data_IF_850568250665
#
_entry.id   IF_850568250665
#
_cell.length_a   1.000
_cell.length_b   1.000
_cell.length_c   1.000
_cell.angle_alpha   90.00
_cell.angle_beta   90.00
_cell.angle_gamma   90.00
#
_symmetry.space_group_name_H-M   'P 1'
#
loop_
_entity.id
_entity.type
_entity.pdbx_description
1 polymer ?
#
# COMPACT_ATOMS: atom_id res chain seq x y z
N UNK A 1 -31.06 32.41 49.37
CA UNK A 1 -29.94 31.03 48.43
C UNK A 1 -30.47 30.13 48.87
N UNK A 2 -30.77 29.89 47.14
CA UNK A 2 -31.25 28.95 46.71
C UNK A 2 -30.20 27.53 46.51
N UNK A 3 -30.23 26.38 46.84
CA UNK A 3 -29.36 25.34 47.05
C UNK A 3 -29.14 24.63 45.30
N UNK A 4 -27.98 24.54 45.01
CA UNK A 4 -27.95 24.18 43.37
C UNK A 4 -28.10 22.86 43.33
N UNK A 5 -29.05 22.16 42.17
CA UNK A 5 -29.04 20.35 42.09
C UNK A 5 -28.35 19.96 41.73
N UNK A 6 -27.36 18.68 42.07
CA UNK A 6 -26.28 17.75 41.62
C UNK A 6 -26.61 17.57 40.15
N UNK A 7 -25.77 18.17 39.69
CA UNK A 7 -25.39 17.13 38.44
C UNK A 7 -25.67 15.65 38.04
N UNK A 8 -26.85 15.73 37.17
CA UNK A 8 -26.98 14.14 36.82
C UNK A 8 -25.54 13.83 36.25
N UNK A 9 -24.78 12.41 36.80
CA UNK A 9 -23.80 11.95 35.58
C UNK A 9 -24.43 11.88 34.66
N UNK A 10 -23.04 12.18 33.71
CA UNK A 10 -22.94 12.00 31.91
C UNK A 10 -23.98 10.18 31.51
N UNK A 11 -25.12 10.60 30.90
CA UNK A 11 -25.56 9.35 30.62
C UNK A 11 -24.09 8.84 29.81
N UNK A 12 -23.89 7.41 30.45
CA UNK A 12 -23.21 6.34 29.71
C UNK A 12 -23.76 6.37 27.92
N UNK A 13 -22.96 6.28 26.73
CA UNK A 13 -23.71 6.07 25.63
C UNK A 13 -24.26 4.58 25.44
N UNK A 14 -25.49 4.41 25.52
CA UNK A 14 -26.02 3.14 25.36
C UNK A 14 -25.51 2.32 24.69
N UNK A 15 -25.04 1.08 25.10
CA UNK A 15 -24.08 0.04 24.38
C UNK A 15 -25.47 -0.46 23.02
N UNK A 16 -25.29 0.26 22.03
CA UNK A 16 -26.28 -0.35 21.12
C UNK A 16 -25.89 -1.61 20.60
N UNK A 17 -26.22 -2.76 20.70
CA UNK A 17 -26.32 -3.90 20.56
C UNK A 17 -25.58 -4.45 18.98
N UNK A 18 -24.92 -4.84 18.38
CA UNK A 18 -24.48 -4.71 17.05
C UNK A 18 -25.67 -5.46 16.20
N UNK A 19 -26.13 -5.46 14.93
CA UNK A 19 -27.41 -5.93 14.47
C UNK A 19 -26.76 -7.27 14.41
N UNK A 20 -27.47 -7.94 15.30
CA UNK A 20 -27.69 -9.55 15.02
C UNK A 20 -27.99 -10.50 13.65
N UNK A 21 -27.82 -9.71 12.94
CA UNK A 21 -28.29 -10.68 11.53
C UNK A 21 -26.95 -10.58 10.60
N UNK A 22 -27.04 -11.66 9.18
CA UNK A 22 -25.41 -11.55 8.71
C UNK A 22 -25.75 -10.74 7.75
N UNK A 23 -24.75 -9.56 7.60
CA UNK A 23 -24.83 -8.91 7.07
C UNK A 23 -24.23 -8.95 5.23
N UNK A 24 -24.54 -8.93 4.08
CA UNK A 24 -23.70 -8.91 3.72
C UNK A 24 -22.44 -8.32 2.94
N UNK A 25 -22.43 -7.00 4.07
CA UNK A 25 -21.21 -6.45 3.91
C UNK A 25 -19.82 -7.24 4.44
N UNK A 26 -19.81 -8.19 5.51
CA UNK A 26 -18.49 -9.21 5.66
C UNK A 26 -18.31 -9.85 4.73
N UNK A 27 -18.61 -10.74 3.81
CA UNK A 27 -18.21 -11.34 2.66
C UNK A 27 -17.54 -10.42 1.90
N UNK A 28 -18.48 -9.42 1.73
CA UNK A 28 -17.91 -8.14 0.51
C UNK A 28 -16.54 -8.14 1.21
N UNK A 29 -16.56 -7.68 2.14
CA UNK A 29 -14.93 -6.90 3.09
C UNK A 29 -14.10 -8.41 2.63
N UNK A 30 -14.27 -9.69 3.03
CA UNK A 30 -13.38 -10.14 3.22
C UNK A 30 -13.10 -11.06 1.29
N UNK A 31 -13.62 -10.86 0.71
CA UNK A 31 -13.40 -10.47 -0.55
C UNK A 31 -12.92 -9.80 -1.33
N UNK A 32 -12.74 -8.42 -0.69
CA UNK A 32 -12.05 -7.07 -0.82
C UNK A 32 -10.66 -7.52 -0.08
N UNK A 33 -9.99 -8.75 1.05
CA UNK A 33 -9.14 -9.02 1.07
C UNK A 33 -8.28 -9.82 0.52
N UNK A 34 -9.24 -10.56 0.08
CA UNK A 34 -8.73 -11.79 -1.44
C UNK A 34 -8.09 -11.01 -2.45
N UNK A 35 -9.58 -10.01 -2.91
CA UNK A 35 -8.60 -9.44 -3.92
C UNK A 35 -7.39 -8.48 -4.09
N UNK A 36 -7.03 -8.15 -2.76
CA UNK A 36 -5.75 -7.21 -2.28
C UNK A 36 -4.61 -8.39 -2.51
N UNK A 37 -4.98 -9.71 -1.58
CA UNK A 37 -3.94 -10.55 -1.86
C UNK A 37 -3.65 -10.99 -2.97
N UNK A 38 -4.20 -11.34 -3.91
CA UNK A 38 -4.08 -11.45 -5.40
C UNK A 38 -3.00 -10.52 -5.89
N UNK A 39 -3.90 -9.02 -5.78
CA UNK A 39 -3.28 -7.82 -6.16
C UNK A 39 -2.00 -7.93 -5.96
N UNK A 40 -1.40 -8.14 -4.65
CA UNK A 40 0.02 -7.58 -3.83
C UNK A 40 1.23 -8.72 -4.78
N UNK A 41 0.41 -9.92 -4.71
CA UNK A 41 1.29 -11.58 -5.55
C UNK A 41 1.54 -10.74 -6.98
N UNK A 42 0.05 -10.62 -7.79
CA UNK A 42 0.71 -10.15 -9.38
C UNK A 42 1.43 -8.75 -9.42
N UNK A 43 1.35 -7.76 -8.61
CA UNK A 43 2.32 -6.39 -8.16
C UNK A 43 3.66 -7.30 -8.16
N UNK A 44 3.80 -7.83 -7.33
CA UNK A 44 4.97 -8.47 -6.84
C UNK A 44 5.83 -9.32 -8.34
N UNK A 45 4.99 -10.26 -8.55
CA UNK A 45 5.85 -11.14 -9.51
C UNK A 45 5.87 -10.07 -10.91
N UNK A 46 5.30 -9.02 -11.25
CA UNK A 46 5.35 -8.14 -12.63
C UNK A 46 6.51 -7.26 -11.90
N UNK A 47 7.07 -7.15 -10.88
CA UNK A 47 7.72 -5.85 -10.23
C UNK A 47 9.44 -6.84 -10.62
N UNK A 48 8.88 -7.70 -9.94
CA UNK A 48 10.17 -9.54 -10.34
C UNK A 48 10.63 -8.88 -11.74
N UNK A 49 9.72 -10.07 -12.40
CA UNK A 49 10.11 -9.61 -14.02
C UNK A 49 10.36 -9.20 -14.78
N UNK A 50 10.05 -7.33 -14.21
CA UNK A 50 10.44 -6.61 -14.83
C UNK A 50 11.74 -6.11 -14.65
N UNK A 51 12.18 -6.59 -13.11
CA UNK A 51 13.33 -5.96 -12.87
C UNK A 51 14.43 -7.01 -13.94
N UNK A 52 14.17 -8.06 -13.77
CA UNK A 52 14.99 -9.25 -14.58
C UNK A 52 14.80 -8.62 -15.64
N UNK A 53 13.67 -8.46 -16.70
CA UNK A 53 13.36 -8.20 -17.65
C UNK A 53 14.90 -6.76 -18.20
N UNK A 54 14.68 -6.00 -17.15
CA UNK A 54 15.70 -4.65 -17.07
C UNK A 54 16.80 -5.27 -17.73
N UNK A 55 17.30 -5.78 -16.68
CA UNK A 55 18.82 -6.30 -16.64
C UNK A 55 19.46 -7.24 -17.83
N UNK A 56 18.44 -7.69 -18.17
CA UNK A 56 18.34 -8.88 -19.27
C UNK A 56 18.73 -7.81 -20.26
N UNK A 57 18.27 -6.73 -20.90
CA UNK A 57 17.98 -5.53 -21.98
C UNK A 57 19.27 -4.72 -21.36
N UNK A 58 19.93 -4.28 -20.29
CA UNK A 58 20.72 -3.81 -20.04
C UNK A 58 22.12 -4.67 -20.45
N UNK A 59 22.02 -5.90 -20.18
CA UNK A 59 23.07 -6.67 -20.40
C UNK A 59 23.44 -7.64 -21.61
N UNK A 60 22.12 -6.85 -22.80
CA UNK A 60 22.18 -7.49 -24.28
C UNK A 60 22.27 -6.69 -25.23
N UNK A 61 22.82 -5.56 -24.85
CA UNK A 61 23.04 -4.16 -25.74
C UNK A 61 24.40 -3.79 -25.81
N UNK A 62 24.78 -3.89 -26.84
CA UNK A 62 26.67 -3.26 -26.58
C UNK A 62 26.07 -1.51 -26.55
N UNK A 63 26.05 -0.99 -27.19
CA UNK A 63 25.00 0.32 -27.65
C UNK A 63 24.14 1.02 -26.58
N UNK A 64 25.21 2.31 -26.15
CA UNK A 64 24.44 2.57 -24.96
C UNK A 64 23.12 3.57 -25.57
N UNK A 65 23.13 4.15 -26.71
CA UNK A 65 21.39 4.22 -26.86
C UNK A 65 20.45 3.34 -26.98
N UNK A 66 20.50 2.40 -27.73
CA UNK A 66 20.20 1.36 -27.47
C UNK A 66 19.58 0.22 -26.18
N UNK A 67 20.21 0.42 -25.07
CA UNK A 67 20.61 0.30 -23.87
C UNK A 67 19.11 1.06 -23.40
N UNK A 68 19.46 2.29 -23.42
CA UNK A 68 18.43 3.01 -22.76
C UNK A 68 16.94 2.89 -23.77
N UNK A 69 17.02 2.92 -24.95
CA UNK A 69 15.42 3.00 -25.32
C UNK A 69 14.88 1.42 -25.38
N UNK A 70 15.58 0.46 -24.82
CA UNK A 70 14.97 -1.02 -24.75
C UNK A 70 14.83 -1.26 -23.16
N UNK A 71 15.70 -0.63 -22.18
CA UNK A 71 14.99 -0.41 -20.86
C UNK A 71 13.88 0.81 -20.39
N UNK A 72 13.28 1.49 -21.61
CA UNK A 72 12.63 2.12 -21.25
C UNK A 72 11.41 1.76 -21.61
N UNK A 73 11.22 0.98 -22.54
CA UNK A 73 10.26 0.48 -23.40
C UNK A 73 9.52 -0.81 -22.49
N UNK A 74 10.49 -1.57 -21.50
CA UNK A 74 10.51 -2.39 -20.45
C UNK A 74 9.89 -1.69 -19.40
N UNK A 75 10.19 -0.91 -18.94
CA UNK A 75 10.07 -0.01 -17.99
C UNK A 75 8.41 0.33 -18.66
N UNK A 76 7.78 0.74 -19.88
CA UNK A 76 6.73 1.35 -20.16
C UNK A 76 5.77 0.41 -19.91
N UNK A 77 5.92 -1.09 -20.60
CA UNK A 77 5.08 -2.23 -20.89
C UNK A 77 4.95 -2.95 -19.14
N UNK A 78 6.07 -3.13 -18.34
CA UNK A 78 5.67 -3.27 -17.14
C UNK A 78 4.90 -2.48 -16.01
N UNK A 79 5.27 -0.90 -16.49
CA UNK A 79 4.43 0.16 -15.74
C UNK A 79 2.43 0.13 -16.08
N UNK A 80 2.24 -0.08 -17.33
CA UNK A 80 0.92 -0.83 -17.75
C UNK A 80 0.78 -1.54 -16.89
N UNK A 81 1.18 -3.00 -17.06
CA UNK A 81 0.72 -3.99 -16.24
C UNK A 81 0.27 -3.99 -14.79
N UNK A 82 1.59 -3.09 -13.88
CA UNK A 82 1.45 -2.54 -12.65
C UNK A 82 0.34 -1.75 -12.30
N UNK A 83 -0.21 -1.09 -13.18
CA UNK A 83 -1.37 -0.03 -13.29
C UNK A 83 -3.22 -0.92 -12.61
N UNK A 84 -2.72 -2.64 -13.94
CA UNK A 84 -4.01 -2.69 -13.35
C UNK A 84 -3.72 -3.57 -12.03
N UNK A 85 -2.69 -4.64 -12.15
CA UNK A 85 -2.66 -4.89 -10.46
C UNK A 85 -2.96 -3.86 -9.34
N UNK A 86 -2.53 -2.79 -9.54
CA UNK A 86 -2.36 -1.65 -8.68
C UNK A 86 -4.72 -1.03 -8.62
N UNK A 87 -5.24 -1.29 -9.76
CA UNK A 87 -6.49 -1.29 -9.88
C UNK A 87 -7.68 -2.31 -8.95
N UNK A 88 -6.87 -3.26 -9.52
CA UNK A 88 -7.45 -4.36 -8.27
C UNK A 88 -7.20 -4.34 -6.89
N UNK A 89 -6.27 -3.59 -6.33
CA UNK A 89 -5.77 -3.20 -5.11
C UNK A 89 -6.96 -2.56 -4.72
N UNK A 90 -7.05 -1.64 -5.41
CA UNK A 90 -7.84 -0.14 -5.06
C UNK A 90 -9.32 -0.51 -5.08
N UNK A 91 -9.78 -1.91 -5.82
CA UNK A 91 -11.00 -2.23 -5.92
C UNK A 91 -11.32 -3.06 -4.46
N UNK A 92 -10.03 -3.76 -4.17
CA UNK A 92 -10.05 -4.51 -3.09
C UNK A 92 -10.13 -3.65 -1.47
N UNK A 93 -9.18 -2.62 -2.03
CA UNK A 93 -9.46 -1.60 -0.64
C UNK A 93 -10.83 -0.74 -0.61
N UNK A 94 -11.46 -0.57 -1.57
CA UNK A 94 -12.97 -0.26 -1.85
C UNK A 94 -14.24 -0.73 -0.91
N UNK A 95 -13.88 -1.98 -1.32
CA UNK A 95 -14.85 -3.52 -1.19
C UNK A 95 -14.64 -3.46 0.61
N UNK A 96 -13.36 -3.46 0.99
CA UNK A 96 -13.25 -3.96 2.30
C UNK A 96 -13.57 -2.53 3.29
N UNK A 97 -13.51 -1.13 2.88
CA UNK A 97 -14.15 0.10 3.14
C UNK A 97 -16.02 0.20 2.99
N UNK A 98 -16.14 -1.17 2.72
CA UNK A 98 -17.45 -1.65 2.99
C UNK A 98 -17.95 -2.37 3.82
N UNK A 99 -16.97 -2.26 4.86
CA UNK A 99 -17.45 -3.10 6.73
C UNK A 99 -18.69 -2.26 7.15
N UNK A 100 -19.23 -2.92 8.01
CA UNK A 100 -20.37 -2.50 8.87
C UNK A 100 -20.00 -1.42 9.37
N UNK A 101 -21.10 -0.68 9.55
CA UNK A 101 -20.15 1.11 10.28
C UNK A 101 -20.23 0.98 11.72
N UNK A 102 -21.09 -0.13 12.33
CA UNK A 102 -20.81 -0.58 13.91
C UNK A 102 -19.60 -1.06 14.44
N UNK A 103 -19.22 -1.69 12.97
CA UNK A 103 -17.56 -2.09 13.62
C UNK A 103 -16.55 -0.93 14.16
N UNK A 104 -16.94 0.11 13.82
CA UNK A 104 -16.05 1.24 13.75
C UNK A 104 -14.34 1.15 12.80
N UNK A 105 -14.69 0.11 11.79
CA UNK A 105 -13.25 0.07 10.85
C UNK A 105 -13.34 0.49 9.99
N UNK A 106 -14.81 1.33 8.98
CA UNK A 106 -15.19 2.02 8.09
C UNK A 106 -14.46 3.51 7.94
N UNK A 107 -14.16 4.46 8.68
CA UNK A 107 -13.71 5.18 8.46
C UNK A 107 -11.76 4.98 8.07
N UNK A 108 -10.86 4.59 9.43
CA UNK A 108 -9.76 3.29 8.90
C UNK A 108 -9.70 3.15 7.21
N UNK A 109 -10.71 2.22 6.99
CA UNK A 109 -10.65 1.61 5.65
C UNK A 109 -11.01 2.32 4.38
N UNK A 110 -11.62 3.48 4.83
CA UNK A 110 -11.92 4.45 3.47
C UNK A 110 -10.45 5.34 3.40
N UNK A 111 -9.89 5.88 5.11
CA UNK A 111 -9.01 6.23 4.42
C UNK A 111 -8.05 5.58 3.41
N UNK A 112 -7.46 4.37 3.85
CA UNK A 112 -6.53 3.71 3.50
C UNK A 112 -6.86 3.72 1.78
N UNK A 113 -8.13 3.33 1.48
CA UNK A 113 -8.83 3.47 0.19
C UNK A 113 -7.84 4.77 -0.90
N UNK A 114 -8.48 5.93 0.16
CA UNK A 114 -7.71 7.02 -0.45
C UNK A 114 -6.54 7.56 -0.41
N UNK A 115 -5.88 7.12 0.63
CA UNK A 115 -4.36 7.36 0.76
C UNK A 115 -3.77 6.46 -0.22
N UNK A 116 -4.06 5.41 -0.68
CA UNK A 116 -3.67 4.48 -1.35
C UNK A 116 -3.92 5.02 -2.55
N UNK A 117 -4.85 5.72 -3.83
CA UNK A 117 -5.19 6.52 -4.55
C UNK A 117 -4.19 7.73 -5.12
N UNK A 118 -4.37 8.50 -3.42
CA UNK A 118 -3.36 9.80 -3.86
C UNK A 118 -1.98 9.26 -3.89
N UNK A 119 -1.32 8.07 -3.44
CA UNK A 119 -0.05 7.90 -3.65
C UNK A 119 0.12 7.40 -4.78
N UNK A 120 -0.94 6.73 -5.49
CA UNK A 120 -0.61 6.39 -6.86
C UNK A 120 -1.28 7.38 -7.38
N UNK A 121 -1.67 8.25 -7.50
CA UNK A 121 -2.06 9.22 -8.46
C UNK A 121 -0.26 10.45 -8.61
N UNK A 122 0.13 10.66 -6.98
CA UNK A 122 1.23 11.48 -6.76
C UNK A 122 2.65 10.61 -7.35
N UNK A 123 2.21 9.29 -7.09
CA UNK A 123 3.47 8.47 -8.23
C UNK A 123 3.03 8.48 -9.73
N UNK A 124 2.22 8.91 -10.38
CA UNK A 124 1.87 9.04 -11.76
C UNK A 124 2.01 9.88 -12.23
N UNK A 125 1.65 11.24 -11.62
CA UNK A 125 2.11 12.97 -12.00
C UNK A 125 3.48 13.07 -11.89
N UNK A 126 4.41 12.40 -11.15
CA UNK A 126 5.33 12.79 -11.00
C UNK A 126 6.46 12.29 -12.79
N UNK A 127 5.75 10.95 -12.81
CA UNK A 127 6.75 10.33 -14.21
C UNK A 127 5.89 10.72 -15.63
N UNK A 128 4.47 11.18 -15.55
CA UNK A 128 4.17 11.79 -17.11
C UNK A 128 4.05 12.92 -16.87
N UNK A 129 4.14 14.04 -15.72
CA UNK A 129 4.17 15.17 -16.06
C UNK A 129 5.44 16.14 -15.55
N UNK A 130 5.91 15.72 -14.34
CA UNK A 130 7.09 16.02 -14.31
C UNK A 130 8.21 16.60 -15.17
N UNK A 131 8.43 15.71 -15.54
CA UNK A 131 9.72 15.11 -16.48
C UNK A 131 9.74 16.24 -18.04
N UNK A 132 8.62 16.12 -18.72
CA UNK A 132 8.37 16.37 -20.11
C UNK A 132 7.68 17.93 -19.72
N UNK A 133 7.45 18.38 -18.81
CA UNK A 133 6.79 19.76 -18.43
C UNK A 133 8.23 20.55 -18.22
N UNK A 134 9.25 20.20 -17.17
CA UNK A 134 10.16 20.93 -16.87
C UNK A 134 11.25 20.85 -17.59
N UNK A 135 11.36 19.89 -18.82
CA UNK A 135 12.45 19.98 -19.91
C UNK A 135 11.56 21.28 -20.41
N UNK A 136 10.14 21.06 -20.90
CA UNK A 136 9.93 22.28 -21.61
C UNK A 136 9.57 23.69 -21.04
N UNK A 137 9.65 23.77 -20.07
CA UNK A 137 9.66 24.98 -19.35
C UNK A 137 10.66 25.43 -18.85
N UNK A 138 12.50 24.57 -19.03
CA UNK A 138 13.87 25.32 -19.16
C UNK A 138 14.20 24.98 -17.67
N UNK A 139 13.70 24.52 -16.59
CA UNK A 139 13.98 24.36 -15.15
C UNK A 139 15.63 23.68 -15.44
N UNK A 140 16.18 24.37 -14.73
CA UNK A 140 17.50 23.71 -14.41
C UNK A 140 17.88 22.02 -13.43
N UNK A 141 18.17 21.40 -13.68
CA UNK A 141 18.62 19.58 -13.34
C UNK A 141 18.42 19.15 -12.59
N UNK A 142 18.92 20.56 -11.57
CA UNK A 142 19.02 20.44 -10.07
C UNK A 142 17.60 20.81 -9.34
N UNK A 143 16.35 21.45 -9.96
CA UNK A 143 15.07 21.10 -9.83
C UNK A 143 14.47 20.16 -10.19
N UNK A 144 14.95 19.69 -11.48
CA UNK A 144 13.97 18.60 -11.86
C UNK A 144 14.36 17.32 -10.71
N UNK A 145 15.60 17.51 -10.43
CA UNK A 145 15.79 16.27 -9.54
C UNK A 145 15.72 16.45 -8.07
N UNK A 146 15.27 17.70 -7.79
CA UNK A 146 14.45 18.01 -6.47
C UNK A 146 13.27 17.84 -6.20
N UNK A 147 12.12 17.74 -7.28
CA UNK A 147 11.04 17.70 -7.46
C UNK A 147 11.06 15.96 -7.69
N UNK A 148 11.70 15.39 -8.00
CA UNK A 148 11.52 13.65 -8.14
C UNK A 148 11.78 13.20 -6.58
N UNK A 149 12.87 13.86 -5.93
CA UNK A 149 13.50 13.44 -4.51
C UNK A 149 11.83 13.92 -3.86
N UNK A 150 11.21 15.14 -3.73
CA UNK A 150 10.01 15.25 -3.24
C UNK A 150 8.95 14.74 -3.69
N UNK A 151 8.49 14.03 -4.98
CA UNK A 151 7.27 12.98 -5.32
C UNK A 151 7.94 11.60 -4.57
N UNK A 152 9.10 11.29 -4.61
CA UNK A 152 9.68 9.90 -3.62
C UNK A 152 9.06 10.21 -2.09
N UNK A 153 9.57 10.97 -1.75
CA UNK A 153 9.03 11.14 -0.17
C UNK A 153 7.77 11.71 -0.18
N UNK A 154 6.51 12.40 -0.84
CA UNK A 154 5.44 12.21 -0.68
C UNK A 154 5.15 11.23 -0.80
N UNK A 155 5.23 9.96 -1.90
CA UNK A 155 4.93 8.71 -2.40
C UNK A 155 5.26 7.54 -1.07
N UNK A 156 6.32 7.92 -0.14
CA UNK A 156 6.13 7.15 0.83
C UNK A 156 5.62 7.49 1.89
N UNK A 157 5.48 8.83 1.91
CA UNK A 157 4.80 8.87 2.82
C UNK A 157 3.09 8.86 2.73
N UNK A 158 2.66 9.00 1.84
CA UNK A 158 1.17 8.46 1.66
C UNK A 158 0.84 6.69 1.48
N UNK A 159 2.11 6.09 1.04
CA UNK A 159 2.43 4.81 0.91
C UNK A 159 2.14 3.76 2.72
N UNK A 160 2.89 4.90 3.49
CA UNK A 160 3.27 4.51 5.00
C UNK A 160 1.84 4.90 5.69
N UNK A 161 1.06 6.00 5.22
CA UNK A 161 -0.47 6.17 5.61
C UNK A 161 -1.29 5.23 5.65
N UNK A 162 -1.51 5.00 4.31
CA UNK A 162 -2.30 3.92 3.63
C UNK A 162 -1.96 2.52 4.30
N UNK A 163 -0.71 2.02 4.85
CA UNK A 163 -0.59 0.63 5.45
C UNK A 163 -0.35 0.64 6.74
N UNK A 164 -0.68 2.13 7.33
CA UNK A 164 -0.99 2.20 8.74
C UNK A 164 -2.50 2.20 8.98
N UNK A 165 -3.41 2.92 7.96
CA UNK A 165 -4.65 3.06 8.12
C UNK A 165 -5.39 1.48 7.46
N UNK A 166 -4.51 0.52 6.88
CA UNK A 166 -4.94 -0.78 6.59
C UNK A 166 -5.26 -1.52 8.11
N UNK A 167 -3.59 -1.27 8.43
CA UNK A 167 -3.37 -2.19 9.71
C UNK A 167 -4.57 -2.00 10.93
N UNK A 168 -4.39 -0.19 10.88
CA UNK A 168 -5.67 0.03 11.99
C UNK A 168 -6.85 -0.36 11.09
N UNK A 169 -7.27 -0.23 9.95
CA UNK A 169 -9.11 -1.04 10.09
C UNK A 169 -8.97 -2.19 10.09
N UNK A 170 -8.01 -3.34 9.32
CA UNK A 170 -7.56 -4.84 10.01
C UNK A 170 -8.05 -5.08 11.58
N UNK A 171 -7.64 -4.44 12.30
CA UNK A 171 -7.27 -4.25 13.69
C UNK A 171 -8.25 -3.96 14.31
N UNK A 172 -9.31 -2.94 13.92
CA UNK A 172 -10.93 -2.61 14.48
C UNK A 172 -11.60 -3.86 14.34
N UNK A 173 -11.56 -3.94 12.64
CA UNK A 173 -12.65 -4.90 12.12
C UNK A 173 -11.96 -6.22 12.95
N UNK A 174 -10.93 -6.87 13.40
CA UNK A 174 -10.93 -8.10 13.71
C UNK A 174 -10.91 -7.85 15.36
N UNK A 175 -11.11 -6.93 16.05
CA UNK A 175 -11.77 -6.57 17.24
C UNK A 175 -12.85 -7.06 17.90
N UNK A 176 -13.75 -6.32 16.41
CA UNK A 176 -15.06 -6.09 16.71
C UNK A 176 -15.98 -7.44 16.40
N UNK A 177 -15.18 -8.67 15.89
CA UNK A 177 -15.40 -10.46 15.84
C UNK A 177 -14.68 -11.09 16.90
N UNK A 178 -14.16 -10.42 17.93
CA UNK A 178 -13.52 -11.15 19.23
C UNK A 178 -11.72 -11.77 18.83
N UNK A 179 -11.82 -11.15 17.45
CA UNK A 179 -9.92 -11.57 17.36
C UNK A 179 -9.37 -10.58 17.44
N UNK A 180 -7.77 -11.27 17.63
CA UNK A 180 -6.58 -10.27 17.09
C UNK A 180 -5.72 -10.15 16.11
N UNK A 181 -5.25 -8.86 16.04
CA UNK A 181 -4.31 -9.13 15.03
C UNK A 181 -3.24 -9.29 15.50
N UNK A 182 -2.42 -10.28 14.14
CA UNK A 182 -0.66 -10.51 14.98
C UNK A 182 -0.21 -9.70 15.33
N UNK A 183 0.75 -9.65 16.44
CA UNK A 183 1.58 -8.61 17.13
C UNK A 183 2.48 -7.90 16.42
N UNK A 184 3.44 -8.80 15.07
CA UNK A 184 3.74 -8.81 14.17
C UNK A 184 3.46 -7.78 13.17
N UNK A 185 2.36 -7.74 12.96
CA UNK A 185 1.73 -6.66 11.57
C UNK A 185 2.20 -5.53 11.61
N UNK A 186 1.70 -4.64 12.50
CA UNK A 186 2.58 -3.35 12.85
C UNK A 186 3.52 -2.78 12.64
N UNK A 187 4.74 -3.85 13.37
CA UNK A 187 6.23 -3.96 13.00
C UNK A 187 6.53 -4.21 11.71
N UNK A 188 5.92 -5.05 11.09
CA UNK A 188 6.35 -5.29 9.66
C UNK A 188 5.81 -4.28 8.43
N UNK A 189 4.64 -3.37 8.86
CA UNK A 189 4.92 -1.84 8.11
C UNK A 189 5.50 -0.76 8.52
N UNK A 190 6.18 -0.88 9.76
CA UNK A 190 7.24 0.25 10.77
C UNK A 190 8.37 -0.10 10.09
N UNK A 191 8.84 -1.70 9.71
CA UNK A 191 9.62 -2.13 8.87
C UNK A 191 10.31 -1.65 7.71
N UNK A 192 9.31 -2.12 6.85
CA UNK A 192 9.15 -1.38 5.66
C UNK A 192 9.30 0.21 5.49
N UNK A 193 8.72 0.55 6.19
CA UNK A 193 8.25 2.32 5.77
C UNK A 193 9.71 2.70 6.00
N UNK A 194 10.44 2.15 7.12
CA UNK A 194 11.99 2.61 7.17
C UNK A 194 12.94 2.24 6.29
N UNK A 195 12.41 0.94 6.10
CA UNK A 195 13.57 0.87 4.73
C UNK A 195 12.68 1.37 3.90
N UNK A 196 11.84 1.99 3.01
CA UNK A 196 11.82 2.94 2.18
C UNK A 196 12.42 3.87 2.33
N UNK A 197 12.09 4.86 3.08
CA UNK A 197 12.82 6.08 4.24
C UNK A 197 14.22 6.04 3.74
N UNK A 198 14.91 4.94 4.08
CA UNK A 198 16.43 4.68 4.11
C UNK A 198 16.73 4.30 2.66
N UNK A 199 16.20 3.47 1.54
CA UNK A 199 16.88 2.80 0.97
C UNK A 199 16.50 4.49 -0.50
N UNK A 200 15.47 5.06 -0.53
CA UNK A 200 15.34 6.05 -1.62
C UNK A 200 16.77 7.33 -1.37
N UNK A 201 16.88 7.68 -0.02
CA UNK A 201 17.95 8.50 -0.27
C UNK A 201 19.44 7.69 -0.41
N UNK A 202 19.49 6.63 0.36
CA UNK A 202 21.16 5.91 -0.24
C UNK A 202 20.96 5.53 -1.64
N UNK A 203 19.94 5.06 -2.55
CA UNK A 203 20.03 4.68 -4.05
C UNK A 203 20.27 5.87 -4.53
N UNK A 204 19.41 6.80 -4.13
CA UNK A 204 19.97 8.52 -5.02
C UNK A 204 21.17 8.83 -4.90
N UNK A 205 21.78 8.90 -3.86
CA UNK A 205 23.46 8.81 -3.53
C UNK A 205 24.19 8.23 -3.71
N UNK A 206 23.94 6.66 -4.15
CA UNK A 206 24.71 5.81 -5.21
C UNK A 206 24.62 5.83 -6.51
N UNK A 207 23.56 6.28 -7.03
CA UNK A 207 23.40 6.50 -7.91
C UNK A 207 24.43 8.56 -8.30
N UNK A 208 24.33 8.96 -7.92
CA UNK A 208 25.13 10.00 -8.19
C UNK A 208 27.02 9.83 -8.15
N UNK A 209 26.96 8.85 -7.06
CA UNK A 209 28.41 8.25 -6.79
C UNK A 209 29.01 7.27 -7.58
N UNK A 210 28.54 6.57 -8.05
CA UNK A 210 28.87 4.87 -8.80
C UNK A 210 28.12 4.63 -10.03
N UNK A 211 29.00 5.06 -10.64
CA UNK A 211 28.42 4.02 -12.35
C UNK A 211 28.64 2.57 -12.12
N UNK A 212 27.28 1.76 -11.91
CA UNK A 212 27.16 0.56 -12.73
C UNK A 212 27.44 -0.58 -11.55
N UNK A 213 28.17 -0.47 -10.67
CA UNK A 213 28.52 -1.98 -10.03
C UNK A 213 27.59 -2.36 -8.84
N UNK A 214 27.10 -0.96 -8.18
CA UNK A 214 26.52 -1.33 -6.84
C UNK A 214 25.08 -1.46 -7.22
N UNK A 215 24.57 -1.32 -8.21
CA UNK A 215 23.27 -1.07 -8.52
C UNK A 215 22.55 -2.65 -8.68
N UNK A 216 23.01 -3.98 -9.11
CA UNK A 216 22.48 -4.92 -9.09
C UNK A 216 22.54 -5.66 -7.38
N UNK A 217 23.53 -5.61 -6.82
CA UNK A 217 23.33 -5.58 -5.18
C UNK A 217 22.00 -5.12 -4.49
N UNK A 218 22.49 -3.17 -4.96
CA UNK A 218 21.40 -2.75 -4.76
C UNK A 218 19.79 -3.04 -4.60
N UNK A 219 19.39 -3.60 -6.07
CA UNK A 219 18.50 -4.33 -6.51
C UNK A 219 17.66 -5.21 -6.24
N UNK A 220 18.70 -6.49 -5.92
CA UNK A 220 18.85 -7.67 -5.50
C UNK A 220 18.21 -7.35 -3.76
N UNK A 221 18.51 -7.00 -2.87
CA UNK A 221 18.29 -6.41 -1.62
C UNK A 221 17.19 -5.61 -1.34
N UNK A 222 16.92 -4.53 -2.75
CA UNK A 222 15.14 -4.11 -2.10
C UNK A 222 14.31 -4.91 -2.81
N UNK A 223 14.43 -5.61 -3.53
CA UNK A 223 13.61 -6.54 -4.59
C UNK A 223 13.26 -8.09 -3.04
N UNK A 224 14.23 -8.55 -2.37
CA UNK A 224 14.33 -8.81 -1.42
C UNK A 224 13.30 -8.74 -0.19
N UNK A 225 13.63 -7.15 0.24
CA UNK A 225 12.92 -6.29 1.00
C UNK A 225 11.12 -6.12 0.57
N UNK A 226 10.92 -5.70 -1.08
CA UNK A 226 9.61 -5.96 -1.40
C UNK A 226 8.87 -7.47 -1.16
N UNK A 227 9.44 -7.98 -1.25
CA UNK A 227 9.00 -9.95 -1.37
C UNK A 227 8.53 -9.65 0.43
N UNK A 228 9.58 -9.99 0.84
CA UNK A 228 9.52 -9.86 2.77
C UNK A 228 8.56 -9.03 3.09
N UNK A 229 7.93 -8.16 2.69
CA UNK A 229 6.99 -7.14 2.71
C UNK A 229 5.60 -7.83 2.10
N UNK A 230 5.85 -7.87 0.70
CA UNK A 230 4.47 -8.71 -0.02
C UNK A 230 3.98 -10.11 0.98
N UNK A 231 4.91 -10.93 1.15
CA UNK A 231 5.17 -12.11 1.92
C UNK A 231 4.15 -11.99 3.57
N UNK A 232 4.35 -10.75 4.21
CA UNK A 232 4.29 -10.52 5.79
C UNK A 232 2.65 -9.92 5.53
N UNK A 233 2.31 -8.66 4.18
CA UNK A 233 1.16 -8.40 3.99
C UNK A 233 -0.17 -9.44 3.34
N UNK A 234 0.24 -10.45 2.29
CA UNK A 234 -0.34 -11.31 2.26
C UNK A 234 -0.87 -12.32 3.25
N UNK A 235 -0.20 -12.64 3.95
CA UNK A 235 0.03 -13.41 5.68
C UNK A 235 -0.84 -12.90 6.16
N UNK A 236 -0.41 -11.70 6.13
CA UNK A 236 -1.98 -10.61 7.09
C UNK A 236 -3.31 -10.62 6.74
N UNK A 237 -3.46 -10.89 4.98
CA UNK A 237 -4.52 -10.42 4.30
C UNK A 237 -5.54 -11.89 4.82
N UNK A 238 -4.64 -12.90 4.45
CA UNK A 238 -4.65 -14.40 4.14
C UNK A 238 -5.23 -15.15 5.65
N UNK A 239 -4.74 -14.01 6.80
CA UNK A 239 -5.23 -14.60 8.17
C UNK A 239 -6.59 -14.04 8.48
N UNK A 240 -7.02 -12.74 8.22
CA UNK A 240 -8.13 -11.80 8.18
C UNK A 240 -9.37 -12.18 7.27
N UNK A 241 -9.19 -12.71 6.44
CA UNK A 241 -10.21 -13.32 5.44
C UNK A 241 -11.05 -14.19 5.82
N UNK A 242 -10.76 -15.75 6.20
CA UNK A 242 -11.76 -16.33 6.77
C UNK A 242 -12.24 -15.73 8.39
N UNK A 243 -11.92 -15.02 8.35
CA UNK A 243 -12.51 -14.48 10.23
C UNK A 243 -13.49 -13.69 9.74
N UNK A 244 -13.21 -12.73 8.84
CA UNK A 244 -14.53 -11.71 8.67
C UNK A 244 -15.78 -12.38 7.31
N UNK A 245 -14.84 -13.54 6.77
CA UNK A 245 -15.65 -14.45 6.09
C UNK A 245 -17.00 -15.16 6.99
N UNK A 246 -16.64 -15.37 8.17
CA UNK A 246 -17.31 -16.53 8.88
C UNK A 246 -18.31 -15.41 9.94
N UNK A 247 -18.55 -13.93 10.09
CA UNK A 247 -19.28 -13.88 10.29
C UNK A 247 -21.13 -13.48 9.68
N UNK A 248 -20.48 -13.79 8.49
CA UNK A 248 -22.32 -13.81 8.13
C UNK A 248 -23.17 -15.41 7.82
N UNK A 249 -22.39 -15.91 8.53
CA UNK A 249 -22.76 -17.71 8.69
C UNK A 249 -22.22 -17.69 10.69
N UNK A 250 -22.66 -17.25 11.31
CA UNK A 250 -22.56 -17.93 12.72
C UNK A 250 -22.65 -19.42 12.44
N UNK A 251 -21.93 -20.19 12.80
CA UNK A 251 -22.51 -21.57 12.92
C UNK A 251 -23.56 -21.55 14.03
N UNK A 252 -24.81 -22.28 13.53
CA UNK A 252 -25.52 -22.21 14.79
C UNK A 252 -25.29 -23.41 15.98
N UNK A 253 -24.24 -23.40 15.82
CA UNK A 253 -23.86 -24.99 16.77
C UNK A 253 -22.87 -24.07 17.55
N UNK A 254 -22.97 -23.69 19.14
CA UNK A 254 -21.87 -23.40 20.25
C UNK A 254 -22.96 -23.36 20.91
#
# INVERSE_FOLDING_TARGET
MTPSTPEAPAAQPAYRPLPTGPSPRWRRAAEGLRWMRYATWASLGLHAVGAVARVVALASVSDGHARYASGMVVASYFGGVDLLANGVLAAGLWRFGGLPPATGATPPARAAFWLFVAALGASMLGSWTIAPLARAAGYSPSLISAMFLLRGVVTIALHAAYLGMLVRALNVSMRSVGAALPRWAPQAVAAFVGWKVLSIPAQSLLLMFQRGIINYPWMAISLAADVGFAVALVTLLRFAEPVLARQESPDPAG
#
